data_IF_475851885629
#
_entry.id   IF_475851885629
#
_cell.length_a   1.000
_cell.length_b   1.000
_cell.length_c   1.000
_cell.angle_alpha   90.00
_cell.angle_beta   90.00
_cell.angle_gamma   90.00
#
_symmetry.space_group_name_H-M   'P 1'
#
loop_
_entity.id
_entity.type
_entity.pdbx_description
1 polymer ?
#
# COMPACT_ATOMS: atom_id res chain seq x y z
N UNK A 1 -7.62 -7.66 -10.98
CA UNK A 1 -5.79 -8.03 -10.28
C UNK A 1 -6.68 -7.76 -8.61
N UNK A 2 -6.56 -8.84 -7.95
CA UNK A 2 -6.72 -8.39 -6.20
C UNK A 2 -5.59 -8.01 -5.89
N UNK A 3 -5.83 -7.07 -4.64
CA UNK A 3 -4.58 -6.26 -3.45
C UNK A 3 -3.75 -7.08 -3.19
N UNK A 4 -3.82 -8.39 -3.25
CA UNK A 4 -3.05 -9.28 -2.66
C UNK A 4 -1.86 -9.33 -4.22
N UNK A 5 -2.28 -9.85 -4.59
CA UNK A 5 -1.85 -9.77 -6.59
C UNK A 5 -0.50 -8.69 -6.41
N UNK A 6 -1.56 -7.03 -6.51
CA UNK A 6 -0.60 -5.98 -6.97
C UNK A 6 0.43 -6.02 -6.10
N UNK A 7 0.21 -6.04 -4.52
CA UNK A 7 1.27 -6.19 -3.87
C UNK A 7 1.94 -6.92 -3.77
N UNK A 8 1.83 -7.60 -4.23
CA UNK A 8 3.26 -9.02 -3.76
C UNK A 8 4.03 -8.44 -5.37
N UNK A 9 3.69 -8.60 -6.78
CA UNK A 9 4.08 -7.72 -7.66
C UNK A 9 5.05 -6.77 -7.61
N UNK A 10 4.59 -5.67 -6.91
CA UNK A 10 5.09 -4.73 -6.97
C UNK A 10 6.55 -5.20 -6.23
N UNK A 11 7.48 -4.24 -6.88
CA UNK A 11 9.04 -4.16 -6.49
C UNK A 11 9.05 -3.05 -5.47
N UNK A 12 9.99 -3.39 -4.02
CA UNK A 12 10.07 -2.97 -3.20
C UNK A 12 11.74 -2.14 -2.73
N UNK A 13 12.12 -1.01 -2.45
CA UNK A 13 13.37 -0.96 -1.94
C UNK A 13 13.87 -2.21 -1.07
N UNK A 14 15.42 -2.24 -2.22
CA UNK A 14 15.75 -3.88 -1.34
C UNK A 14 16.50 -3.22 -0.31
N UNK A 15 16.79 -1.87 0.52
CA UNK A 15 17.52 -2.23 1.48
C UNK A 15 16.70 -1.82 2.98
N UNK A 16 15.15 -2.45 2.76
CA UNK A 16 14.35 -2.05 3.78
C UNK A 16 13.13 -3.71 4.03
N UNK A 17 13.63 -4.17 5.42
CA UNK A 17 12.94 -5.75 5.49
C UNK A 17 11.56 -4.93 6.69
N UNK A 18 10.40 -5.22 6.43
CA UNK A 18 9.50 -4.57 7.00
C UNK A 18 7.87 -5.46 7.42
N UNK A 19 7.21 -5.05 8.50
CA UNK A 19 5.50 -6.09 7.81
C UNK A 19 5.02 -4.39 7.84
N UNK A 20 3.94 -4.51 6.95
CA UNK A 20 2.87 -3.27 6.95
C UNK A 20 1.68 -3.90 7.17
N UNK A 21 0.67 -3.48 8.25
CA UNK A 21 -0.77 -4.31 8.29
C UNK A 21 -2.16 -3.58 7.97
N UNK A 22 -2.43 -3.89 7.19
CA UNK A 22 -2.96 -2.97 6.22
C UNK A 22 -4.32 -3.81 6.30
N UNK A 23 -5.54 -2.71 6.46
CA UNK A 23 -7.25 -3.02 6.58
C UNK A 23 -7.70 -2.03 5.33
N UNK A 24 -8.31 -3.03 3.94
CA UNK A 24 -8.38 -2.34 2.79
C UNK A 24 -9.81 -2.04 3.11
N UNK A 25 -10.65 -1.21 2.93
CA UNK A 25 -12.47 -1.19 2.22
C UNK A 25 -12.35 -1.33 0.70
N UNK A 26 -13.44 -1.86 0.46
CA UNK A 26 -13.32 -1.29 -1.29
C UNK A 26 -15.13 -2.14 -1.70
N UNK A 27 -16.02 -1.02 -1.87
CA UNK A 27 -17.45 -1.24 -1.70
C UNK A 27 -17.22 -1.90 -3.40
N UNK A 28 -16.94 -2.40 -4.38
CA UNK A 28 -17.20 -2.91 -5.41
C UNK A 28 -16.61 -4.45 -5.44
N UNK A 29 -15.61 -4.48 -5.34
CA UNK A 29 -14.83 -6.07 -5.09
C UNK A 29 -14.45 -6.49 -3.67
N UNK A 30 -15.40 -7.57 -2.85
CA UNK A 30 -15.45 -8.32 -1.87
C UNK A 30 -14.08 -9.13 -1.65
N UNK A 31 -13.64 -9.33 -2.90
CA UNK A 31 -12.12 -10.04 -2.80
C UNK A 31 -10.83 -9.14 -2.09
N UNK A 32 -11.06 -8.02 -2.68
CA UNK A 32 -9.88 -6.70 -1.73
C UNK A 32 -10.56 -6.88 -0.85
N UNK A 33 -11.84 -6.82 0.28
CA UNK A 33 -11.39 -6.50 1.34
C UNK A 33 -11.19 -6.84 2.59
N UNK A 34 -10.74 -6.47 3.74
CA UNK A 34 -10.50 -6.86 5.04
C UNK A 34 -9.27 -6.67 4.93
N UNK A 35 -8.77 -7.48 5.55
CA UNK A 35 -6.59 -7.28 6.24
C UNK A 35 -5.88 -8.21 5.99
N UNK A 36 -4.82 -7.47 5.45
CA UNK A 36 -3.67 -8.02 4.77
C UNK A 36 -2.42 -7.64 5.92
N UNK A 37 -1.37 -7.98 5.54
CA UNK A 37 -0.09 -8.27 5.95
C UNK A 37 0.42 -7.96 4.62
N UNK A 38 1.27 -7.04 4.39
CA UNK A 38 2.52 -6.99 3.85
C UNK A 38 4.25 -7.10 4.03
N UNK A 39 4.52 -7.94 4.07
CA UNK A 39 5.83 -8.38 4.31
C UNK A 39 6.99 -8.51 3.26
N UNK A 40 7.78 -7.65 3.22
CA UNK A 40 8.63 -6.92 2.85
C UNK A 40 10.41 -7.00 2.85
N UNK A 41 10.91 -7.74 2.38
CA UNK A 41 12.56 -7.91 2.34
C UNK A 41 13.16 -8.29 1.04
N UNK A 42 14.41 -7.52 0.56
CA UNK A 42 14.97 -7.85 -0.65
C UNK A 42 14.36 -7.15 -1.66
N UNK A 43 13.62 -6.47 -1.58
CA UNK A 43 12.89 -5.90 -2.38
C UNK A 43 11.75 -6.36 -2.57
N UNK A 44 11.11 -7.42 -2.51
CA UNK A 44 9.81 -8.55 -2.68
C UNK A 44 8.78 -8.37 -1.54
N UNK A 45 7.86 -8.03 -2.08
CA UNK A 45 6.77 -7.95 -1.24
C UNK A 45 5.91 -9.70 -1.21
N UNK A 46 5.43 -10.28 -0.06
CA UNK A 46 4.79 -11.46 0.03
C UNK A 46 3.25 -10.41 0.81
N UNK A 47 2.09 -11.10 0.48
CA UNK A 47 1.09 -10.50 1.11
C UNK A 47 0.26 -11.65 1.70
N UNK A 48 -0.28 -11.36 2.79
CA UNK A 48 -1.20 -12.77 3.24
C UNK A 48 -2.68 -12.20 4.07
N UNK A 49 -3.34 -12.73 4.43
CA UNK A 49 -4.65 -12.05 5.01
C UNK A 49 -4.84 -12.24 6.58
N UNK A 50 -4.99 -11.09 7.02
CA UNK A 50 -4.81 -11.24 8.50
C UNK A 50 -4.57 -9.48 8.77
N UNK A 51 -3.86 -9.90 10.16
CA UNK A 51 -3.13 -8.69 10.65
C UNK A 51 -3.84 -8.00 11.37
N UNK A 52 -3.26 -6.89 11.98
CA UNK A 52 -3.89 -6.00 12.97
C UNK A 52 -4.69 -4.95 12.22
N UNK A 53 -4.26 -4.19 10.99
CA UNK A 53 -5.54 -3.16 10.55
C UNK A 53 -4.64 -1.75 10.59
N UNK A 54 -3.13 -1.68 11.10
CA UNK A 54 -3.06 -0.73 11.90
C UNK A 54 -3.00 0.78 10.89
N UNK A 55 -2.98 0.42 8.88
CA UNK A 55 -3.59 1.58 8.36
C UNK A 55 -4.63 1.00 7.83
N UNK A 56 -5.87 1.98 7.30
CA UNK A 56 -7.14 1.85 7.38
C UNK A 56 -6.76 2.57 5.70
N UNK A 57 -7.34 2.44 4.95
CA UNK A 57 -7.39 2.95 3.59
C UNK A 57 -8.92 2.30 3.04
N UNK A 58 -9.41 3.39 2.16
CA UNK A 58 -10.39 2.70 0.91
C UNK A 58 -9.19 2.43 -0.07
N UNK A 59 -10.02 1.10 -0.93
CA UNK A 59 -8.91 0.98 -2.40
C UNK A 59 -9.07 2.39 -3.04
N UNK A 60 -9.93 3.70 -3.25
CA UNK A 60 -8.97 4.80 -3.73
C UNK A 60 -8.32 5.57 -3.08
N UNK A 61 -7.63 5.15 -2.08
CA UNK A 61 -6.11 5.40 -1.34
C UNK A 61 -5.55 4.71 -1.68
N UNK A 62 -5.77 3.36 -1.87
CA UNK A 62 -4.59 2.31 -2.29
C UNK A 62 -3.87 2.27 -3.44
N UNK A 63 -4.47 2.80 -4.11
CA UNK A 63 -4.47 3.25 -5.73
C UNK A 63 -3.28 4.30 -5.83
N UNK A 64 -3.19 5.28 -5.85
CA UNK A 64 -2.19 6.59 -5.57
C UNK A 64 -1.12 5.83 -4.73
N UNK A 65 -1.66 5.38 -3.90
CA UNK A 65 0.18 4.93 -2.99
C UNK A 65 0.80 3.39 -3.74
N UNK A 66 -0.12 2.92 -4.41
CA UNK A 66 0.51 1.81 -4.83
C UNK A 66 1.18 2.11 -6.06
N UNK A 67 1.03 3.42 -6.59
CA UNK A 67 1.47 4.07 -7.93
C UNK A 67 3.09 5.54 -7.51
N UNK A 68 2.57 5.62 -6.03
CA UNK A 68 4.02 6.60 -4.92
C UNK A 68 3.30 8.11 -6.26
N UNK A 69 2.01 8.10 -6.21
CA UNK A 69 1.47 9.26 -6.75
C UNK A 69 1.21 10.55 -5.79
N UNK A 70 0.84 9.77 -4.33
CA UNK A 70 1.22 10.33 -3.03
C UNK A 70 1.72 9.64 -2.25
N UNK A 71 1.92 10.46 -1.13
CA UNK A 71 2.71 9.93 0.27
C UNK A 71 1.78 9.60 1.27
N UNK A 72 2.12 8.37 1.87
CA UNK A 72 0.97 7.90 3.05
C UNK A 72 0.75 9.23 3.89
N UNK A 73 1.42 10.12 3.89
CA UNK A 73 1.03 11.61 4.69
C UNK A 73 0.00 12.27 4.11
N UNK A 74 0.23 12.76 3.11
CA UNK A 74 -0.71 13.31 2.05
C UNK A 74 -2.32 12.65 2.02
N UNK A 75 -1.81 11.18 1.86
CA UNK A 75 -3.09 10.49 2.08
C UNK A 75 -4.20 10.53 3.42
N UNK A 76 -3.39 10.45 4.16
CA UNK A 76 -3.73 10.99 5.93
C UNK A 76 -4.23 11.96 5.77
N UNK A 77 -3.87 12.67 5.41
CA UNK A 77 -4.79 14.50 4.90
C UNK A 77 -5.21 14.75 4.51
N UNK A 78 -5.51 14.04 3.69
CA UNK A 78 -6.85 14.46 2.28
C UNK A 78 -7.73 12.91 3.18
N UNK A 79 -8.08 12.74 4.05
CA UNK A 79 -9.05 11.85 4.33
C UNK A 79 -9.23 10.13 3.55
N UNK A 80 -8.05 9.80 2.70
CA UNK A 80 -8.06 8.69 2.27
C UNK A 80 -7.36 7.38 2.93
N UNK A 81 -6.95 7.85 4.07
CA UNK A 81 -6.07 6.63 4.65
C UNK A 81 -5.69 7.57 6.29
N UNK A 82 -6.12 5.88 7.57
CA UNK A 82 -6.18 6.27 8.46
C UNK A 82 -4.72 5.60 9.30
N UNK A 83 -4.05 5.81 9.70
CA UNK A 83 -2.94 4.94 10.14
C UNK A 83 -2.00 5.54 11.17
N UNK A 84 -1.54 4.57 12.14
CA UNK A 84 -0.26 5.04 13.74
C UNK A 84 0.69 5.89 12.81
N UNK A 85 0.86 6.63 13.43
CA UNK A 85 2.71 6.91 13.00
C UNK A 85 3.59 6.21 12.02
N UNK A 86 3.66 5.30 13.41
CA UNK A 86 4.55 4.22 12.57
C UNK A 86 4.42 3.29 11.05
N UNK A 87 2.64 3.07 11.03
CA UNK A 87 2.16 2.80 9.85
C UNK A 87 2.54 3.19 9.09
N UNK A 88 2.34 4.64 9.34
CA UNK A 88 2.33 5.90 8.12
C UNK A 88 4.37 5.83 7.81
N UNK A 89 5.10 6.07 8.39
CA UNK A 89 6.42 5.77 8.78
C UNK A 89 7.02 4.96 7.37
N UNK A 90 6.35 3.32 8.30
CA UNK A 90 6.83 2.31 7.38
C UNK A 90 6.42 2.40 5.75
N UNK A 91 5.05 2.90 5.61
CA UNK A 91 4.78 2.67 4.43
C UNK A 91 5.30 3.69 3.60
N UNK A 92 5.62 5.01 4.28
CA UNK A 92 6.50 5.67 3.05
C UNK A 92 8.01 5.32 3.08
N UNK A 93 8.39 4.34 3.82
CA UNK A 93 10.11 3.56 3.25
C UNK A 93 9.56 2.48 2.06
N UNK A 94 8.49 1.93 2.81
CA UNK A 94 8.09 0.92 1.57
C UNK A 94 7.77 1.29 -0.10
N UNK A 95 7.10 2.77 0.02
CA UNK A 95 6.60 2.88 -1.31
C UNK A 95 7.68 4.33 -1.81
N UNK A 96 8.39 4.27 -1.01
CA UNK A 96 9.20 5.41 -1.65
C UNK A 96 10.15 5.27 -2.56
N UNK A 97 9.68 5.72 -3.83
CA UNK A 97 10.11 5.66 -5.59
C UNK A 97 9.91 6.85 -6.17
N UNK A 98 10.46 6.93 -7.16
CA UNK A 98 9.74 8.33 -8.04
C UNK A 98 8.95 8.19 -8.69
N UNK A 99 8.61 9.47 -8.94
CA UNK A 99 6.79 10.19 -9.38
C UNK A 99 6.46 9.30 -10.69
N UNK A 100 5.69 8.72 -10.86
CA UNK A 100 4.95 7.85 -11.79
C UNK A 100 4.73 8.99 -13.05
N UNK A 101 5.22 7.98 -14.27
CA UNK A 101 5.18 8.99 -15.37
C UNK A 101 4.50 8.02 -16.48
N UNK A 102 4.32 7.82 -17.49
CA UNK A 102 3.88 7.49 -18.69
C UNK A 102 4.12 8.00 -20.14
N UNK A 103 4.64 7.78 -21.05
CA UNK A 103 4.90 8.75 -22.58
C UNK A 103 3.55 8.28 -23.34
N UNK A 104 2.86 7.06 -23.43
CA UNK A 104 2.28 6.74 -24.35
C UNK A 104 0.42 7.71 -23.98
N UNK A 105 -0.07 7.91 -24.97
CA UNK A 105 -2.09 8.32 -24.52
C UNK A 105 -2.85 7.60 -25.56
N UNK A 106 -3.84 6.94 -25.06
CA UNK A 106 -5.02 5.91 -25.30
C UNK A 106 -6.14 5.96 -25.05
#
# INVERSE_FOLDING_TARGET
MSVEKALSARGYPSGIESELHLEVHDDLLEANRGKFILSVANGRGEVTRGGRGEMKLDVRGLAPLYTNLFTPQQLQQSGYLQATEIAIATATALFANSSPWMPDFF
#
